data_IF_788310931618
#
_entry.id   IF_788310931618
#
_cell.length_a   1.000
_cell.length_b   1.000
_cell.length_c   1.000
_cell.angle_alpha   90.00
_cell.angle_beta   90.00
_cell.angle_gamma   90.00
#
_symmetry.space_group_name_H-M   'P 1'
#
loop_
_entity.id
_entity.type
_entity.pdbx_description
1 polymer ?
#
# COMPACT_ATOMS: atom_id res chain seq x y z
N UNK A 1 26.76 -11.72 -30.14
CA UNK A 1 26.64 -12.84 -29.29
C UNK A 1 25.11 -12.45 -28.53
N UNK A 2 25.18 -11.53 -27.73
CA UNK A 2 23.94 -10.97 -27.05
C UNK A 2 22.73 -12.02 -26.39
N UNK A 3 23.97 -12.93 -25.94
CA UNK A 3 23.55 -14.48 -25.40
C UNK A 3 22.72 -13.38 -23.80
N UNK A 4 21.99 -13.13 -23.05
CA UNK A 4 21.81 -12.56 -21.92
C UNK A 4 20.66 -13.76 -21.26
N UNK A 5 21.41 -14.49 -20.77
CA UNK A 5 20.81 -15.83 -19.59
C UNK A 5 20.69 -15.05 -18.02
N UNK A 6 18.58 -15.01 -17.27
CA UNK A 6 18.55 -14.32 -16.36
C UNK A 6 18.98 -15.46 -15.48
N UNK A 7 19.52 -14.56 -14.55
CA UNK A 7 19.92 -15.40 -13.42
C UNK A 7 19.68 -14.97 -12.02
N UNK A 8 18.32 -14.21 -12.40
CA UNK A 8 17.38 -14.62 -11.47
C UNK A 8 16.27 -15.22 -11.00
N UNK A 9 15.31 -15.06 -9.91
CA UNK A 9 14.56 -15.98 -9.45
C UNK A 9 13.22 -15.39 -10.43
N UNK A 10 12.54 -16.42 -9.73
CA UNK A 10 10.97 -16.47 -10.04
C UNK A 10 10.27 -15.53 -9.11
N UNK A 11 10.48 -15.01 -7.85
CA UNK A 11 10.12 -15.16 -6.72
C UNK A 11 9.00 -13.96 -6.64
N UNK A 12 7.62 -14.18 -5.95
CA UNK A 12 7.41 -12.62 -5.95
C UNK A 12 7.11 -12.42 -4.71
N UNK A 13 7.66 -10.90 -4.45
CA UNK A 13 7.82 -10.36 -3.28
C UNK A 13 6.33 -9.69 -2.90
N UNK A 14 5.96 -10.40 -1.37
CA UNK A 14 4.84 -9.92 -1.18
C UNK A 14 4.75 -8.80 -0.18
N UNK A 15 3.76 -8.19 0.24
CA UNK A 15 3.82 -7.22 1.16
C UNK A 15 1.56 -7.37 1.72
N UNK A 16 1.85 -7.36 2.85
CA UNK A 16 0.30 -7.33 3.96
C UNK A 16 0.28 -5.76 3.33
N UNK A 17 -0.74 -5.47 3.16
CA UNK A 17 -1.38 -4.74 3.32
C UNK A 17 -3.26 -4.52 4.07
N UNK A 18 -3.90 -5.42 4.32
CA UNK A 18 -4.64 -5.56 5.29
C UNK A 18 -4.39 -6.66 6.06
N UNK A 19 -5.50 -7.10 7.08
CA UNK A 19 -5.95 -8.54 7.33
C UNK A 19 -6.29 -9.57 6.26
N UNK A 20 -6.42 -9.19 5.18
CA UNK A 20 -7.12 -9.98 4.22
C UNK A 20 -6.02 -9.71 2.98
N UNK A 21 -5.67 -8.69 2.78
CA UNK A 21 -5.19 -8.47 1.18
C UNK A 21 -3.37 -8.27 1.67
N UNK A 22 -3.33 -8.88 0.32
CA UNK A 22 -1.54 -8.88 0.45
C UNK A 22 -1.26 -8.36 -1.23
N UNK A 23 -0.42 -7.32 -1.42
CA UNK A 23 0.04 -6.24 -3.09
C UNK A 23 1.43 -7.75 -2.92
N UNK A 24 1.94 -7.93 -4.70
CA UNK A 24 2.77 -7.92 -4.76
C UNK A 24 3.41 -6.82 -5.18
N UNK A 25 5.20 -6.58 -5.17
CA UNK A 25 5.41 -5.71 -5.03
C UNK A 25 6.85 -5.86 -6.48
N UNK A 26 7.20 -6.63 -6.12
CA UNK A 26 7.99 -6.91 -7.58
C UNK A 26 7.62 -7.63 -8.76
N UNK A 27 8.13 -7.45 -9.92
CA UNK A 27 8.25 -8.20 -11.07
C UNK A 27 9.35 -8.69 -11.42
N UNK A 28 9.56 -10.96 -11.50
CA UNK A 28 10.74 -10.69 -12.11
C UNK A 28 11.47 -10.48 -13.27
N UNK A 29 12.55 -10.56 -13.85
CA UNK A 29 13.03 -10.55 -15.11
C UNK A 29 12.45 -11.45 -16.09
N UNK A 30 12.43 -12.69 -16.25
CA UNK A 30 11.75 -12.93 -17.27
C UNK A 30 10.08 -12.77 -17.40
N UNK A 31 9.71 -12.04 -16.73
CA UNK A 31 8.28 -11.48 -16.96
C UNK A 31 7.90 -10.42 -17.58
N UNK A 32 9.37 -9.62 -17.66
CA UNK A 32 9.42 -8.48 -18.41
C UNK A 32 10.42 -8.32 -19.18
N UNK A 33 11.33 -9.92 -19.41
CA UNK A 33 11.87 -9.11 -21.01
C UNK A 33 11.61 -10.91 -21.71
N UNK A 34 10.37 -10.79 -21.71
CA UNK A 34 9.66 -12.37 -22.22
C UNK A 34 10.82 -12.74 -23.49
N UNK A 35 10.88 -13.76 -23.86
CA UNK A 35 11.60 -14.28 -25.35
C UNK A 35 10.34 -14.11 -26.26
N UNK A 36 10.55 -14.01 -27.77
CA UNK A 36 10.08 -13.45 -28.63
C UNK A 36 9.75 -14.98 -29.57
N UNK A 37 8.72 -15.34 -30.01
CA UNK A 37 8.63 -16.19 -30.91
C UNK A 37 9.08 -16.16 -32.26
N UNK A 38 10.11 -16.75 -33.10
CA UNK A 38 10.61 -16.88 -33.89
C UNK A 38 10.30 -17.73 -34.88
N UNK A 39 10.12 -17.79 -36.27
CA UNK A 39 9.55 -18.80 -37.15
C UNK A 39 10.54 -18.47 -38.32
N UNK A 40 10.87 -19.79 -38.67
CA UNK A 40 12.43 -19.53 -39.44
C UNK A 40 11.43 -20.01 -40.93
N UNK A 41 12.63 -19.92 -42.22
CA UNK A 41 11.73 -20.01 -43.52
C UNK A 41 11.16 -21.90 -43.37
N UNK A 42 11.76 -22.57 -42.96
CA UNK A 42 10.81 -23.98 -42.98
C UNK A 42 9.22 -23.88 -42.17
N UNK A 43 9.14 -22.64 -41.45
CA UNK A 43 7.18 -22.78 -40.65
C UNK A 43 7.84 -22.88 -39.27
N UNK A 44 8.87 -23.26 -38.95
CA UNK A 44 9.65 -23.67 -37.43
C UNK A 44 9.26 -22.57 -36.62
N UNK A 45 8.53 -22.72 -35.55
CA UNK A 45 8.71 -21.78 -34.27
C UNK A 45 9.59 -22.15 -32.76
N UNK A 46 10.48 -21.44 -32.88
CA UNK A 46 11.17 -21.19 -32.06
C UNK A 46 11.36 -20.01 -31.02
N UNK A 47 11.79 -20.01 -29.55
CA UNK A 47 11.69 -19.18 -28.55
C UNK A 47 13.10 -18.79 -29.02
N UNK A 48 13.24 -17.17 -29.11
CA UNK A 48 14.46 -16.67 -28.84
C UNK A 48 14.26 -15.86 -27.75
N UNK A 49 15.63 -15.66 -26.92
CA UNK A 49 15.27 -14.45 -25.80
C UNK A 49 15.88 -13.08 -26.49
N UNK A 50 15.01 -12.25 -25.19
CA UNK A 50 14.87 -10.76 -25.37
C UNK A 50 15.50 -10.12 -26.05
N UNK A 51 16.65 -10.06 -25.53
CA UNK A 51 17.82 -9.29 -25.82
C UNK A 51 18.89 -9.93 -27.41
N UNK A 52 18.79 -11.09 -27.64
CA UNK A 52 18.95 -12.12 -28.93
C UNK A 52 18.28 -11.55 -30.08
N UNK A 53 17.52 -10.91 -29.70
CA UNK A 53 16.29 -10.82 -30.42
C UNK A 53 16.70 -9.20 -30.94
N UNK A 54 17.26 -8.41 -30.16
CA UNK A 54 17.42 -6.83 -30.48
C UNK A 54 18.95 -6.96 -31.08
N UNK A 55 20.32 -8.12 -30.64
CA UNK A 55 21.00 -8.15 -31.16
C UNK A 55 21.11 -8.32 -32.84
N UNK A 56 20.19 -9.68 -32.76
CA UNK A 56 19.90 -10.22 -34.20
C UNK A 56 19.83 -8.59 -34.96
N UNK A 57 18.25 -7.87 -34.53
CA UNK A 57 18.12 -6.79 -35.28
C UNK A 57 19.20 -6.12 -35.54
N UNK A 58 20.15 -5.45 -34.30
CA UNK A 58 21.12 -4.39 -35.12
C UNK A 58 22.26 -5.43 -36.04
N UNK A 59 22.34 -6.27 -35.88
CA UNK A 59 23.09 -6.91 -36.90
C UNK A 59 22.59 -7.34 -38.39
N UNK A 60 21.27 -7.56 -38.24
CA UNK A 60 20.61 -7.56 -40.03
C UNK A 60 20.94 -6.04 -40.40
N UNK A 61 20.80 -5.28 -39.53
CA UNK A 61 21.05 -3.07 -39.86
C UNK A 61 22.14 -3.20 -39.97
N UNK A 62 23.33 -3.72 -39.43
CA UNK A 62 24.77 -3.63 -40.26
C UNK A 62 24.91 -4.38 -41.73
N UNK A 63 24.52 -5.51 -41.68
CA UNK A 63 24.50 -6.35 -42.57
C UNK A 63 23.68 -5.81 -43.88
N UNK A 64 22.74 -4.73 -43.99
CA UNK A 64 21.65 -4.41 -44.62
C UNK A 64 20.91 -5.72 -45.31
N UNK A 65 20.46 -6.77 -44.75
CA UNK A 65 19.77 -8.17 -44.83
C UNK A 65 18.24 -7.69 -44.53
N UNK A 66 17.73 -7.17 -45.86
CA UNK A 66 16.24 -6.78 -45.63
C UNK A 66 15.29 -7.95 -45.19
N UNK A 67 15.30 -9.37 -45.62
CA UNK A 67 14.76 -10.59 -44.83
C UNK A 67 15.35 -10.22 -43.19
N UNK A 68 15.99 -10.05 -42.70
CA UNK A 68 16.49 -10.00 -41.07
C UNK A 68 16.01 -9.01 -40.72
N UNK A 69 15.86 -7.63 -41.24
CA UNK A 69 15.16 -6.31 -40.64
C UNK A 69 13.41 -6.66 -40.51
N UNK A 70 13.37 -7.38 -41.57
CA UNK A 70 11.57 -7.19 -41.98
C UNK A 70 11.27 -8.31 -40.71
N UNK A 71 12.07 -9.23 -40.36
CA UNK A 71 11.82 -10.29 -39.22
C UNK A 71 12.15 -9.48 -37.95
N UNK A 72 13.24 -8.77 -37.26
CA UNK A 72 14.02 -7.69 -36.38
C UNK A 72 12.56 -6.88 -36.22
N UNK A 73 11.87 -6.48 -37.21
CA UNK A 73 10.96 -5.53 -36.97
C UNK A 73 9.66 -6.35 -36.51
N UNK A 74 9.43 -7.15 -36.76
CA UNK A 74 8.50 -7.72 -36.44
C UNK A 74 8.38 -7.80 -34.74
N UNK A 75 10.06 -9.00 -34.25
CA UNK A 75 10.11 -8.94 -33.10
C UNK A 75 10.26 -8.06 -32.18
N UNK A 76 10.95 -6.66 -32.56
CA UNK A 76 10.90 -5.91 -31.72
C UNK A 76 9.76 -5.13 -31.51
N UNK A 77 8.63 -4.93 -32.48
CA UNK A 77 7.32 -4.93 -32.08
C UNK A 77 6.57 -5.80 -31.03
N UNK A 78 6.65 -7.20 -31.27
CA UNK A 78 6.45 -7.85 -29.93
C UNK A 78 6.74 -7.76 -29.01
N UNK A 79 8.12 -7.65 -28.65
CA UNK A 79 9.13 -6.88 -27.39
C UNK A 79 8.05 -5.52 -26.91
N UNK A 80 7.72 -4.63 -27.46
CA UNK A 80 7.48 -3.10 -27.50
C UNK A 80 6.12 -3.42 -26.55
N UNK A 81 5.07 -4.35 -27.87
CA UNK A 81 3.94 -4.69 -26.83
C UNK A 81 3.97 -5.67 -25.76
N UNK A 82 5.04 -6.46 -25.49
CA UNK A 82 4.80 -6.97 -24.15
C UNK A 82 5.72 -6.05 -22.92
N UNK A 83 6.42 -5.13 -23.45
CA UNK A 83 6.96 -3.71 -22.30
C UNK A 83 5.62 -3.70 -21.85
N UNK A 84 4.68 -2.67 -22.97
CA UNK A 84 3.78 -1.89 -22.84
C UNK A 84 2.41 -2.67 -21.91
N UNK A 85 2.39 -4.00 -21.75
CA UNK A 85 1.73 -4.51 -21.25
C UNK A 85 2.20 -4.79 -19.70
N UNK A 86 3.43 -5.02 -19.56
CA UNK A 86 4.02 -5.04 -18.32
C UNK A 86 3.83 -3.84 -17.45
N UNK A 87 4.45 -2.59 -18.24
CA UNK A 87 4.14 -1.15 -17.79
C UNK A 87 2.62 -0.70 -17.16
N UNK A 88 1.74 -1.11 -18.19
CA UNK A 88 0.18 -1.11 -17.85
C UNK A 88 -0.21 -1.70 -16.67
N UNK A 89 0.50 -2.94 -16.20
CA UNK A 89 0.13 -4.05 -15.25
C UNK A 89 1.06 -3.31 -14.07
N UNK A 90 2.32 -2.66 -14.52
CA UNK A 90 2.71 -1.52 -12.73
C UNK A 90 1.75 -0.79 -12.69
N UNK A 91 1.01 0.32 -13.66
CA UNK A 91 0.17 1.33 -13.00
C UNK A 91 -0.80 1.20 -12.73
N UNK A 92 -1.48 -0.27 -12.99
CA UNK A 92 -2.47 -0.82 -12.43
C UNK A 92 -2.28 -1.04 -10.93
N UNK A 93 -1.10 -1.76 -10.43
CA UNK A 93 -1.18 -1.58 -9.33
C UNK A 93 -0.68 -0.68 -8.31
N UNK A 94 0.10 0.15 -9.01
CA UNK A 94 0.38 1.91 -8.49
C UNK A 94 -1.31 2.09 -7.84
N UNK A 95 -2.06 2.07 -8.97
CA UNK A 95 -3.73 2.85 -9.00
C UNK A 95 -4.07 1.85 -7.07
N UNK A 96 -4.32 0.74 -7.13
CA UNK A 96 -4.32 -0.15 -6.56
C UNK A 96 -3.59 -0.13 -5.03
N UNK A 97 -2.37 0.90 -5.15
CA UNK A 97 -1.66 0.38 -3.65
C UNK A 97 -2.26 2.31 -3.08
N UNK A 98 -1.99 3.15 -4.51
CA UNK A 98 -2.80 4.70 -3.99
C UNK A 98 -4.13 4.37 -3.50
N UNK A 99 -4.84 3.70 -3.68
CA UNK A 99 -6.32 3.80 -3.60
C UNK A 99 -6.40 3.24 -2.07
N UNK A 100 -5.50 2.18 -1.68
CA UNK A 100 -5.61 0.98 -0.33
C UNK A 100 -4.93 2.33 0.79
N UNK A 101 -3.95 3.43 0.12
CA UNK A 101 -3.47 3.92 1.33
C UNK A 101 -4.41 5.09 1.35
N UNK A 102 -5.48 5.43 1.21
CA UNK A 102 -6.19 6.61 1.18
C UNK A 102 -7.65 5.98 2.14
N UNK A 103 -7.76 4.27 1.80
CA UNK A 103 -8.26 3.65 2.75
C UNK A 103 -7.93 3.46 4.64
N UNK A 104 -6.64 3.04 3.95
CA UNK A 104 -5.55 3.25 5.40
C UNK A 104 -5.76 4.37 6.00
N UNK A 105 -5.66 5.94 5.56
CA UNK A 105 -5.62 7.15 5.94
C UNK A 105 -6.98 7.53 6.81
N UNK A 106 -8.14 6.99 5.97
CA UNK A 106 -9.74 7.15 6.52
C UNK A 106 -9.38 6.38 8.03
N UNK A 107 -9.29 5.11 7.36
CA UNK A 107 -9.41 3.95 8.52
C UNK A 107 -8.53 4.58 10.11
N UNK A 108 -7.53 5.41 9.87
CA UNK A 108 -6.86 5.84 10.94
C UNK A 108 -7.25 6.96 11.20
N UNK A 109 -7.97 8.09 10.73
CA UNK A 109 -8.47 9.11 10.98
C UNK A 109 -9.64 8.52 11.86
N UNK A 110 -10.75 7.82 11.96
CA UNK A 110 -11.82 7.23 12.05
C UNK A 110 -11.38 6.56 13.30
N UNK A 111 -10.49 5.73 13.71
CA UNK A 111 -10.14 5.20 14.78
C UNK A 111 -9.08 6.23 15.73
N UNK A 112 -8.93 7.45 15.43
CA UNK A 112 -8.58 8.41 15.92
C UNK A 112 -9.20 9.40 16.69
N UNK A 113 -10.64 9.42 16.05
CA UNK A 113 -11.93 10.19 16.21
C UNK A 113 -12.69 8.97 17.51
N UNK A 114 -12.50 7.92 16.95
CA UNK A 114 -13.05 6.65 17.97
C UNK A 114 -12.10 6.63 19.43
N UNK A 115 -11.19 6.86 19.49
CA UNK A 115 -10.50 7.03 20.66
C UNK A 115 -10.30 8.50 21.24
N UNK A 116 -10.39 9.45 20.59
CA UNK A 116 -10.62 10.77 21.27
C UNK A 116 -12.21 10.64 21.82
N UNK A 117 -13.36 10.44 21.35
CA UNK A 117 -14.51 10.26 21.75
C UNK A 117 -14.34 9.56 22.84
N UNK A 118 -13.63 8.19 23.48
CA UNK A 118 -13.82 7.03 24.25
C UNK A 118 -12.80 7.93 25.05
N UNK A 119 -12.51 8.58 25.47
CA UNK A 119 -11.09 9.72 26.41
C UNK A 119 -12.09 10.28 26.74
N UNK A 120 -12.54 11.10 25.59
CA UNK A 120 -13.26 12.57 26.19
C UNK A 120 -14.47 12.47 27.13
N UNK A 121 -15.07 11.01 26.94
CA UNK A 121 -16.62 10.86 27.62
C UNK A 121 -15.77 10.45 29.00
N UNK A 122 -14.42 9.95 29.28
CA UNK A 122 -14.15 9.82 30.62
C UNK A 122 -13.71 11.17 31.32
N UNK A 123 -13.35 11.89 30.61
CA UNK A 123 -13.04 12.88 30.78
C UNK A 123 -14.35 13.58 31.57
N UNK A 124 -15.22 14.11 30.70
CA UNK A 124 -16.43 14.43 30.86
C UNK A 124 -17.33 14.09 32.27
N UNK A 125 -17.34 12.20 32.68
CA UNK A 125 -17.58 11.66 33.42
C UNK A 125 -17.05 12.44 34.88
N UNK A 126 -15.59 12.01 34.72
CA UNK A 126 -14.56 12.61 36.04
C UNK A 126 -14.61 14.02 36.06
N UNK A 127 -14.93 14.88 35.61
CA UNK A 127 -14.96 16.15 35.67
C UNK A 127 -16.32 16.38 37.04
N UNK A 128 -17.21 15.57 35.57
CA UNK A 128 -18.83 15.75 36.52
C UNK A 128 -19.31 15.21 37.88
N UNK A 129 -18.41 14.02 37.95
CA UNK A 129 -18.13 13.11 39.53
C UNK A 129 -17.47 14.33 40.49
N UNK A 130 -16.51 15.16 40.20
CA UNK A 130 -15.49 15.45 40.86
C UNK A 130 -16.46 16.80 41.06
N UNK A 131 -17.30 17.26 40.33
CA UNK A 131 -17.94 18.36 40.96
C UNK A 131 -18.82 18.26 41.80
N UNK A 132 -19.61 16.78 41.56
CA UNK A 132 -20.49 16.39 42.46
C UNK A 132 -20.00 16.17 43.91
N UNK A 133 -18.66 15.77 44.02
CA UNK A 133 -17.77 15.56 45.24
C UNK A 133 -17.84 17.10 45.93
N UNK A 134 -16.93 18.16 45.43
CA UNK A 134 -17.35 18.83 45.54
C UNK A 134 -18.41 19.48 46.28
N UNK A 135 -19.80 19.87 45.21
CA UNK A 135 -20.64 20.09 45.77
C UNK A 135 -21.21 19.60 47.22
N UNK A 136 -21.02 18.32 47.12
CA UNK A 136 -21.57 17.14 48.40
C UNK A 136 -20.57 17.58 49.83
N UNK A 137 -19.23 18.33 49.51
CA UNK A 137 -18.49 18.81 50.60
C UNK A 137 -18.73 19.59 51.17
N UNK A 138 -19.35 20.78 49.92
CA UNK A 138 -19.53 22.11 50.12
C UNK A 138 -20.96 22.10 50.91
N UNK A 139 -21.71 21.23 50.68
CA UNK A 139 -22.99 21.41 51.59
C UNK A 139 -23.21 21.13 53.03
N UNK A 140 -22.08 19.86 53.15
CA UNK A 140 -21.40 18.79 54.19
C UNK A 140 -21.14 19.94 55.37
N UNK A 141 -19.78 20.93 54.93
CA UNK A 141 -19.38 22.05 55.82
C UNK A 141 -20.23 22.76 55.95
N UNK A 142 -21.42 23.39 54.86
CA UNK A 142 -22.18 24.41 55.66
C UNK A 142 -23.57 23.56 56.49
N UNK A 143 -23.74 22.66 56.46
CA UNK A 143 -24.45 21.97 57.36
C UNK A 143 -23.97 21.40 58.40
N UNK A 144 -22.64 21.37 58.34
CA UNK A 144 -21.84 21.30 59.94
C UNK A 144 -21.50 22.61 60.45
N UNK A 145 -21.72 23.53 60.01
CA UNK A 145 -21.27 25.17 60.44
C UNK A 145 -22.83 26.07 61.02
N UNK A 146 -23.70 25.15 60.39
CA UNK A 146 -25.11 25.69 61.05
C UNK A 146 -25.55 24.83 62.30
N UNK A 147 -25.26 23.31 62.15
CA UNK A 147 -25.18 22.50 63.46
C UNK A 147 -24.47 23.20 64.50
N UNK A 148 -23.24 23.39 64.41
CA UNK A 148 -22.63 23.88 65.70
C UNK A 148 -22.69 25.07 65.85
N UNK A 149 -23.34 26.32 65.44
CA UNK A 149 -23.97 27.57 65.63
C UNK A 149 -25.08 26.93 66.27
N UNK A 150 -26.07 26.14 66.34
CA UNK A 150 -27.02 25.78 66.68
C UNK A 150 -26.94 25.16 68.20
N UNK A 151 -26.19 24.51 68.70
CA UNK A 151 -25.46 23.24 69.86
C UNK A 151 -24.87 24.36 70.55
N UNK A 152 -23.75 25.08 69.83
CA UNK A 152 -22.91 26.03 70.76
C UNK A 152 -23.51 27.31 71.57
N UNK A 153 -24.58 27.93 71.22
CA UNK A 153 -25.14 29.18 71.39
C UNK A 153 -26.61 28.82 72.37
N UNK A 154 -27.22 27.82 71.91
CA UNK A 154 -28.36 27.75 73.10
C UNK A 154 -28.19 26.85 74.16
N UNK A 155 -27.00 26.28 74.70
CA UNK A 155 -26.70 25.78 75.46
C UNK A 155 -26.28 26.20 77.08
N UNK A 156 -25.98 27.70 77.06
CA UNK A 156 -25.13 28.78 77.01
C UNK A 156 -26.53 29.88 77.93
N UNK A 157 -27.69 29.61 77.78
CA UNK A 157 -28.82 30.43 77.93
C UNK A 157 -29.31 30.58 79.86
#
# INVERSE_FOLDING_TARGET
>A
DGTITYQGDKNLSLVDVSDYRTLVINRPGDEVFKPVARTDGAGDTTSIGFFAAIDDFADALIAENDVNISRGLTEVSSITESMGIAIADLGNRMNTVDSQRDVLADTKLRYQELLSNAEDLDYATAVTQLSAELLSLEAAQASFAKISQLNLFNYLR
#
